data_IF_823723653433
#
_entry.id   IF_823723653433
#
_cell.length_a   1.000
_cell.length_b   1.000
_cell.length_c   1.000
_cell.angle_alpha   90.00
_cell.angle_beta   90.00
_cell.angle_gamma   90.00
#
_symmetry.space_group_name_H-M   'P 1'
#
loop_
_entity.id
_entity.type
_entity.pdbx_description
1 polymer ?
#
# COMPACT_ATOMS: atom_id res chain seq x y z
N UNK A 1 -10.99 18.38 13.64
CA UNK A 1 -9.35 18.37 13.69
C UNK A 1 -8.85 16.83 14.36
N UNK A 2 -8.90 15.56 13.75
CA UNK A 2 -8.69 14.56 14.27
C UNK A 2 -6.78 14.10 14.24
N UNK A 3 -6.23 14.10 14.90
CA UNK A 3 -4.75 14.44 15.29
C UNK A 3 -3.91 13.01 14.93
N UNK A 4 -4.62 11.91 15.16
CA UNK A 4 -4.58 10.41 14.65
C UNK A 4 -5.32 9.89 14.17
N UNK A 5 -5.03 8.66 13.29
CA UNK A 5 -5.64 8.20 12.16
C UNK A 5 -5.49 7.24 11.63
N UNK A 6 -6.13 6.61 10.52
CA UNK A 6 -5.35 5.86 9.11
C UNK A 6 -5.63 6.69 8.13
N UNK A 7 -4.48 6.34 7.06
CA UNK A 7 -4.53 6.99 5.96
C UNK A 7 -3.75 6.02 5.17
N UNK A 8 -4.32 5.98 3.66
CA UNK A 8 -3.87 5.38 2.39
C UNK A 8 -3.08 6.20 1.45
N UNK A 9 -2.04 6.10 0.76
CA UNK A 9 -1.31 6.55 -0.05
C UNK A 9 -1.12 5.86 -0.91
N UNK A 10 -1.42 6.50 -2.07
CA UNK A 10 -1.29 5.53 -3.74
C UNK A 10 -0.39 5.45 -3.69
N UNK A 11 0.13 4.30 -3.92
CA UNK A 11 2.02 3.68 -3.96
C UNK A 11 2.17 3.08 -5.60
N UNK A 12 1.75 2.73 -6.29
CA UNK A 12 2.07 2.25 -7.62
C UNK A 12 0.41 2.27 -8.39
N UNK A 13 0.33 2.97 -9.74
CA UNK A 13 -0.48 1.36 -10.51
C UNK A 13 0.54 0.87 -11.55
N UNK A 14 0.17 -0.15 -11.80
CA UNK A 14 0.82 -1.44 -13.17
C UNK A 14 -0.37 -1.75 -13.72
N UNK A 15 0.07 -1.85 -15.23
CA UNK A 15 -0.54 -2.19 -16.37
C UNK A 15 -0.32 -3.56 -16.78
N UNK A 16 -1.12 -4.62 -16.73
CA UNK A 16 -1.13 -5.79 -17.25
C UNK A 16 -1.47 -5.99 -18.61
N UNK A 17 -0.70 -6.01 -19.37
CA UNK A 17 -1.17 -6.20 -20.92
C UNK A 17 -1.34 -7.21 -21.08
N UNK A 18 -0.65 -8.73 -20.86
CA UNK A 18 -0.90 -9.55 -20.95
C UNK A 18 -2.56 -10.81 -20.51
N UNK A 19 -3.36 -9.91 -19.49
CA UNK A 19 -4.51 -10.84 -18.81
C UNK A 19 -5.24 -10.73 -19.62
N UNK A 20 -5.98 -11.96 -19.90
CA UNK A 20 -7.44 -11.70 -20.53
C UNK A 20 -8.72 -11.27 -19.19
N UNK A 21 -9.48 -10.35 -19.39
CA UNK A 21 -9.98 -10.06 -18.05
C UNK A 21 -11.25 -10.92 -18.35
N UNK A 22 -11.82 -11.84 -16.81
CA UNK A 22 -12.75 -13.02 -17.08
C UNK A 22 -14.89 -12.42 -17.19
N UNK A 23 -14.48 -10.83 -17.50
CA UNK A 23 -15.73 -10.24 -17.23
C UNK A 23 -15.73 -9.58 -18.81
N UNK A 24 -15.01 -8.97 -19.72
CA UNK A 24 -15.23 -8.60 -21.07
C UNK A 24 -14.28 -9.54 -22.06
N UNK A 25 -13.92 -10.64 -21.59
CA UNK A 25 -13.25 -11.12 -22.33
C UNK A 25 -12.13 -11.25 -22.99
N UNK A 26 -11.77 -9.36 -22.82
CA UNK A 26 -10.65 -8.44 -24.02
C UNK A 26 -9.36 -9.22 -23.46
N UNK A 27 -8.31 -9.14 -24.06
CA UNK A 27 -7.16 -9.13 -23.74
C UNK A 27 -6.17 -7.75 -23.71
N UNK A 28 -5.92 -7.68 -22.55
CA UNK A 28 -4.56 -6.64 -21.50
C UNK A 28 -5.88 -5.65 -21.16
N UNK A 29 -4.89 -4.91 -20.26
CA UNK A 29 -5.60 -3.60 -19.89
C UNK A 29 -6.48 -3.77 -18.37
N UNK A 30 -5.61 -4.11 -17.59
CA UNK A 30 -5.78 -4.43 -16.61
C UNK A 30 -4.92 -3.97 -15.48
N UNK A 31 -5.32 -2.69 -15.11
CA UNK A 31 -4.76 -1.54 -14.23
C UNK A 31 -5.00 -2.01 -12.22
N UNK A 32 -3.33 -2.52 -12.19
CA UNK A 32 -3.26 -3.35 -10.67
C UNK A 32 -3.16 -1.51 -9.90
N UNK A 33 -3.69 -1.40 -9.32
CA UNK A 33 -3.55 -0.27 -8.34
C UNK A 33 -2.99 -0.54 -6.78
N UNK A 34 -2.14 -0.01 -6.67
CA UNK A 34 -1.50 -0.60 -5.30
C UNK A 34 -1.96 0.71 -3.91
N UNK A 35 -2.24 0.42 -3.03
CA UNK A 35 -2.45 1.31 -1.91
C UNK A 35 -1.96 1.00 -0.54
N UNK A 36 -0.96 1.92 -0.01
CA UNK A 36 -0.30 1.65 0.89
C UNK A 36 -1.28 1.83 2.22
N UNK A 37 -1.85 1.44 3.77
CA UNK A 37 -2.14 1.73 4.64
C UNK A 37 -1.17 2.44 5.70
N UNK A 38 -1.27 3.42 6.48
CA UNK A 38 -0.31 3.65 7.25
C UNK A 38 -1.00 4.12 8.48
N UNK A 39 -0.93 4.05 9.39
CA UNK A 39 -1.48 4.68 10.79
C UNK A 39 -0.67 6.00 11.05
N UNK A 40 -1.04 7.10 11.35
CA UNK A 40 -0.56 8.34 11.45
C UNK A 40 -1.12 9.43 12.69
N UNK A 41 -0.02 9.42 13.90
CA UNK A 41 -0.17 10.33 15.16
C UNK A 41 0.34 11.94 14.69
N UNK A 42 -0.35 12.78 15.02
CA UNK A 42 -0.05 14.30 14.57
C UNK A 42 0.49 14.71 13.35
N UNK A 43 -0.45 13.73 12.38
CA UNK A 43 0.54 13.49 10.76
C UNK A 43 1.35 13.21 10.43
N UNK A 44 2.64 12.35 11.11
CA UNK A 44 3.65 11.82 11.13
C UNK A 44 3.10 10.11 11.20
N UNK A 45 3.49 10.06 9.77
CA UNK A 45 3.16 8.04 9.89
C UNK A 45 4.18 7.17 10.50
N UNK A 46 3.93 6.64 11.41
CA UNK A 46 4.15 6.31 12.56
C UNK A 46 4.46 4.37 12.26
N UNK A 47 3.70 3.57 11.63
CA UNK A 47 3.26 2.56 11.12
C UNK A 47 2.94 1.74 10.09
N UNK A 48 3.19 1.38 9.25
CA UNK A 48 2.27 0.33 8.17
C UNK A 48 1.26 0.14 8.66
N UNK A 49 0.22 -0.53 8.27
CA UNK A 49 -0.87 -1.27 8.98
C UNK A 49 -0.99 -1.80 7.58
N UNK A 50 -0.11 -2.14 6.87
CA UNK A 50 -0.25 -3.03 5.43
C UNK A 50 -0.75 -2.47 3.90
N UNK A 51 -0.66 -3.28 2.83
CA UNK A 51 -1.13 -3.00 1.41
C UNK A 51 -2.46 -3.25 1.13
N UNK A 52 -3.35 -2.62 1.15
CA UNK A 52 -4.13 -3.20 -0.18
C UNK A 52 -4.02 -2.51 -1.73
N UNK A 53 -4.55 -3.79 -2.63
CA UNK A 53 -4.82 -3.37 -3.97
C UNK A 53 -5.87 -4.37 -4.70
N UNK A 54 -6.18 -3.05 -5.38
CA UNK A 54 -7.40 -3.47 -6.36
C UNK A 54 -6.99 -3.29 -7.87
N UNK A 55 -7.60 -4.34 -8.71
CA UNK A 55 -7.42 -4.46 -10.35
C UNK A 55 -8.11 -3.78 -10.73
N UNK A 56 -8.35 -3.12 -11.79
CA UNK A 56 -8.71 -2.47 -12.55
C UNK A 56 -9.20 -2.68 -14.09
N UNK A 57 -9.89 -2.79 -14.64
CA UNK A 57 -9.89 -3.34 -15.85
C UNK A 57 -10.21 -1.69 -16.82
N UNK A 58 -9.46 -1.55 -17.47
CA UNK A 58 -8.97 -0.20 -18.40
C UNK A 58 -10.36 -0.13 -19.21
N UNK A 59 -10.73 -1.26 -19.98
CA UNK A 59 -12.22 -1.64 -21.04
C UNK A 59 -13.20 -1.73 -20.45
N UNK A 60 -13.31 -2.33 -19.70
CA UNK A 60 -14.73 -2.84 -19.18
C UNK A 60 -14.99 -2.05 -17.39
N UNK A 61 -13.85 -1.28 -17.28
CA UNK A 61 -14.11 -0.61 -15.49
C UNK A 61 -14.25 -1.06 -14.91
N UNK A 62 -14.45 -2.53 -14.96
CA UNK A 62 -15.04 -3.78 -13.84
C UNK A 62 -13.53 -3.56 -12.85
N UNK A 63 -13.96 -3.46 -11.48
CA UNK A 63 -13.11 -3.65 -10.16
C UNK A 63 -13.03 -5.01 -9.93
N UNK A 64 -12.16 -5.53 -9.76
CA UNK A 64 -11.48 -6.82 -9.06
C UNK A 64 -11.17 -7.23 -7.72
N UNK A 65 -11.92 -6.94 -6.99
CA UNK A 65 -11.38 -6.82 -5.22
C UNK A 65 -10.79 -7.97 -5.19
N UNK A 66 -9.68 -7.99 -4.46
CA UNK A 66 -8.32 -8.87 -3.98
C UNK A 66 -8.92 -10.35 -3.71
N UNK A 67 -10.57 -10.55 -3.04
CA UNK A 67 -10.98 -11.31 -2.94
C UNK A 67 -11.55 -12.16 -3.85
N UNK A 68 -12.10 -11.51 -4.73
CA UNK A 68 -12.85 -12.14 -5.52
C UNK A 68 -11.78 -12.05 -7.28
N UNK A 69 -10.60 -11.86 -7.05
CA UNK A 69 -9.74 -12.32 -8.18
C UNK A 69 -9.31 -13.35 -8.65
N UNK A 70 -9.36 -13.51 -9.92
CA UNK A 70 -9.01 -14.68 -10.42
C UNK A 70 -7.81 -14.82 -10.26
N UNK A 71 -7.32 -16.68 -10.31
CA UNK A 71 -6.01 -17.17 -10.04
C UNK A 71 -5.17 -16.66 -10.81
N UNK A 72 -5.62 -16.32 -12.25
CA UNK A 72 -4.08 -15.61 -13.08
C UNK A 72 -4.04 -14.19 -12.64
N UNK A 73 -4.67 -13.35 -12.73
CA UNK A 73 -4.27 -12.05 -11.93
C UNK A 73 -3.51 -11.86 -10.40
N UNK A 74 -4.22 -12.70 -9.55
CA UNK A 74 -4.03 -12.83 -8.57
C UNK A 74 -2.21 -13.17 -8.08
N UNK A 75 -1.85 -14.02 -9.11
CA UNK A 75 -0.38 -14.57 -9.31
C UNK A 75 0.33 -13.55 -9.48
N UNK A 76 0.20 -13.04 -10.57
CA UNK A 76 1.03 -11.82 -10.99
C UNK A 76 0.81 -10.55 -9.79
N UNK A 77 -0.48 -10.09 -9.45
CA UNK A 77 -0.52 -9.31 -8.41
C UNK A 77 0.64 -9.71 -6.95
N UNK A 78 0.71 -10.93 -6.77
CA UNK A 78 1.46 -11.40 -5.90
C UNK A 78 2.81 -10.66 -5.82
N UNK A 79 3.43 -10.99 -6.78
CA UNK A 79 4.75 -10.78 -7.87
C UNK A 79 5.22 -9.48 -7.79
N UNK A 80 4.28 -8.45 -8.02
CA UNK A 80 3.78 -7.31 -7.99
C UNK A 80 3.90 -6.70 -6.54
N UNK A 81 3.15 -7.23 -5.56
CA UNK A 81 3.09 -6.96 -4.46
C UNK A 81 4.06 -7.19 -3.68
N UNK A 82 5.29 -8.04 -3.90
CA UNK A 82 5.99 -8.27 -3.44
C UNK A 82 6.96 -7.46 -3.98
N UNK A 83 7.35 -6.93 -4.65
CA UNK A 83 8.15 -6.13 -5.65
C UNK A 83 8.25 -4.55 -5.21
N UNK A 84 6.85 -4.76 -5.14
CA UNK A 84 6.67 -3.06 -4.27
C UNK A 84 6.78 -2.84 -3.16
N UNK A 85 7.73 -2.25 -2.49
CA UNK A 85 8.36 -2.25 -1.24
C UNK A 85 7.50 -1.20 -0.53
N UNK A 86 7.47 -1.77 0.60
CA UNK A 86 6.59 -0.69 1.40
C UNK A 86 7.42 0.59 1.65
N UNK A 87 6.28 1.58 1.28
CA UNK A 87 7.55 3.31 1.56
C UNK A 87 8.19 3.14 2.89
N UNK A 88 9.73 3.40 2.69
CA UNK A 88 10.50 3.69 4.07
C UNK A 88 10.10 5.24 5.17
N UNK A 89 9.48 5.66 4.55
CA UNK A 89 8.53 6.92 4.81
C UNK A 89 7.42 6.06 6.07
N UNK A 90 6.83 5.14 5.81
CA UNK A 90 5.96 4.44 7.07
C UNK A 90 6.65 4.47 8.65
N UNK A 91 7.96 4.93 8.55
CA UNK A 91 8.24 4.31 9.81
C UNK A 91 8.96 5.53 11.03
N UNK A 92 8.83 7.10 9.80
CA UNK A 92 9.28 7.97 10.42
C UNK A 92 9.04 8.41 12.09
N UNK A 93 8.02 8.00 12.18
CA UNK A 93 7.31 8.49 13.80
C UNK A 93 8.30 7.60 14.64
N UNK A 94 8.66 5.97 14.26
CA UNK A 94 9.85 5.33 15.48
C UNK A 94 10.49 5.84 15.86
N UNK A 95 11.47 6.14 14.49
CA UNK A 95 13.11 7.22 14.60
C UNK A 95 12.47 8.25 15.77
N UNK A 96 11.09 9.26 15.19
CA UNK A 96 11.17 10.29 16.44
C UNK A 96 10.95 9.68 17.82
N UNK A 97 10.44 8.48 17.84
CA UNK A 97 10.37 8.10 19.44
C UNK A 97 11.39 7.49 19.71
N UNK A 98 12.32 6.59 18.76
CA UNK A 98 13.50 6.54 19.34
C UNK A 98 14.40 7.50 19.79
N UNK A 99 14.47 8.67 19.05
CA UNK A 99 15.34 9.72 19.19
C UNK A 99 15.24 10.38 20.60
N UNK A 100 13.67 10.72 20.64
CA UNK A 100 12.81 11.06 22.02
C UNK A 100 13.64 10.13 23.28
N UNK A 101 13.03 8.79 23.58
CA UNK A 101 13.66 7.87 24.54
C UNK A 101 14.94 8.15 24.67
N UNK A 102 15.80 8.08 24.05
CA UNK A 102 17.52 8.56 24.19
C UNK A 102 18.15 9.78 24.56
N UNK A 103 17.20 10.83 23.81
CA UNK A 103 17.36 11.94 24.53
C UNK A 103 17.41 11.86 26.23
N UNK A 104 16.08 11.87 26.36
CA UNK A 104 15.33 12.16 27.99
C UNK A 104 16.36 10.73 28.62
N UNK A 105 16.85 9.68 28.39
CA UNK A 105 17.87 9.00 28.96
C UNK A 105 18.96 9.75 29.25
N UNK A 106 19.68 10.04 28.51
CA UNK A 106 20.70 11.22 28.05
C UNK A 106 20.75 12.60 29.50
N UNK A 107 19.47 13.33 29.37
CA UNK A 107 19.32 14.07 30.39
C UNK A 107 19.13 13.99 31.86
N UNK A 108 18.50 12.63 31.65
CA UNK A 108 18.28 12.02 33.34
C UNK A 108 19.96 11.71 33.69
N UNK A 109 20.88 11.51 33.13
CA UNK A 109 22.12 11.18 33.58
C UNK A 109 23.25 11.85 33.41
N UNK A 110 22.78 13.19 33.34
CA UNK A 110 23.72 14.33 33.22
C UNK A 110 22.80 15.45 34.33
#
# INVERSE_FOLDING_TARGET
MIIYGWRSSHIKTLQSKNITCPNCHEKGGIENSFYGKYFHFFWIPTFSLGKKGASRCVKCNHIYEPKHMPENIDRQFREMKSEVRLPFWHFSGLIIIAFLSIAIAFSSTI
#
